data_IF_186400970045
#
_entry.id   IF_186400970045
#
_cell.length_a   1.000
_cell.length_b   1.000
_cell.length_c   1.000
_cell.angle_alpha   90.00
_cell.angle_beta   90.00
_cell.angle_gamma   90.00
#
_symmetry.space_group_name_H-M   'P 1'
#
loop_
_entity.id
_entity.type
_entity.pdbx_description
1 polymer ?
#
# COMPACT_ATOMS: atom_id res chain seq x y z
N UNK A 1 15.88 -71.77 -11.27
CA UNK A 1 15.87 -70.19 -10.27
C UNK A 1 17.08 -69.29 -10.91
N UNK A 2 17.82 -69.75 -11.68
CA UNK A 2 18.45 -68.94 -13.04
C UNK A 2 17.71 -67.92 -13.60
N UNK A 3 16.77 -68.08 -14.30
CA UNK A 3 16.06 -67.57 -15.35
C UNK A 3 15.50 -65.84 -14.53
N UNK A 4 14.81 -66.08 -13.61
CA UNK A 4 14.55 -65.09 -12.53
C UNK A 4 15.62 -63.94 -12.42
N UNK A 5 16.73 -64.13 -12.10
CA UNK A 5 18.16 -63.41 -11.85
C UNK A 5 18.38 -62.73 -12.73
N UNK A 6 18.06 -63.19 -13.91
CA UNK A 6 18.68 -62.61 -15.33
C UNK A 6 17.76 -61.30 -15.44
N UNK A 7 16.08 -61.60 -15.83
CA UNK A 7 15.29 -60.78 -15.76
C UNK A 7 15.37 -59.55 -14.85
N UNK A 8 15.93 -59.92 -13.70
CA UNK A 8 15.77 -58.69 -12.68
C UNK A 8 16.93 -57.71 -13.11
N UNK A 9 18.35 -58.20 -13.80
CA UNK A 9 19.45 -57.85 -13.94
C UNK A 9 19.29 -57.18 -15.35
N UNK A 10 18.44 -57.07 -16.31
CA UNK A 10 18.45 -56.34 -17.33
C UNK A 10 17.07 -55.66 -17.40
N UNK A 11 16.37 -55.80 -15.98
CA UNK A 11 15.42 -54.84 -15.83
C UNK A 11 16.42 -53.28 -15.12
N UNK A 12 17.07 -54.00 -14.02
CA UNK A 12 17.76 -52.61 -13.53
C UNK A 12 19.08 -52.24 -13.96
N UNK A 13 19.90 -52.58 -15.43
CA UNK A 13 20.49 -52.10 -16.38
C UNK A 13 19.60 -51.20 -16.79
N UNK A 14 18.28 -51.52 -17.53
CA UNK A 14 17.37 -50.50 -18.11
C UNK A 14 17.32 -49.43 -17.55
N UNK A 15 16.32 -49.72 -15.77
CA UNK A 15 16.51 -48.42 -14.99
C UNK A 15 17.36 -47.42 -14.70
N UNK A 16 19.42 -48.38 -14.81
CA UNK A 16 20.22 -47.49 -14.75
C UNK A 16 20.50 -46.63 -16.04
N UNK A 17 19.97 -47.51 -17.26
CA UNK A 17 20.55 -46.60 -18.33
C UNK A 17 19.26 -45.24 -18.16
N UNK A 18 18.10 -45.43 -18.21
CA UNK A 18 17.50 -44.35 -17.63
C UNK A 18 17.70 -43.04 -16.91
N UNK A 19 18.23 -43.35 -15.89
CA UNK A 19 18.74 -42.57 -14.73
C UNK A 19 20.07 -41.67 -15.11
N UNK A 20 20.93 -42.75 -16.05
CA UNK A 20 22.10 -42.14 -16.59
C UNK A 20 22.07 -40.95 -18.14
N UNK A 21 21.43 -41.81 -18.53
CA UNK A 21 21.19 -41.23 -19.73
C UNK A 21 19.84 -40.02 -20.08
N UNK A 22 18.78 -39.99 -19.29
CA UNK A 22 17.33 -39.55 -18.82
C UNK A 22 17.80 -38.46 -18.32
N UNK A 23 18.53 -38.63 -17.28
CA UNK A 23 18.72 -37.25 -16.26
C UNK A 23 19.81 -36.31 -16.54
N UNK A 24 21.08 -36.42 -17.07
CA UNK A 24 21.66 -35.58 -17.92
C UNK A 24 20.87 -34.87 -19.36
N UNK A 25 20.33 -35.54 -19.99
CA UNK A 25 19.49 -35.22 -21.11
C UNK A 25 18.07 -34.25 -20.60
N UNK A 26 17.89 -34.69 -19.53
CA UNK A 26 16.42 -33.77 -18.70
C UNK A 26 17.05 -32.95 -18.31
N UNK A 27 17.86 -32.52 -17.73
CA UNK A 27 19.42 -31.62 -17.23
C UNK A 27 19.61 -30.73 -18.95
N UNK A 28 19.79 -30.96 -19.52
CA UNK A 28 20.21 -30.49 -20.73
C UNK A 28 18.98 -29.88 -21.74
N UNK A 29 17.63 -30.57 -21.56
CA UNK A 29 16.63 -29.85 -22.05
C UNK A 29 16.14 -28.79 -21.32
N UNK A 30 16.27 -29.12 -20.01
CA UNK A 30 15.87 -28.03 -19.25
C UNK A 30 16.94 -27.01 -19.21
N UNK A 31 17.98 -27.21 -19.12
CA UNK A 31 18.76 -25.74 -19.62
C UNK A 31 18.53 -25.39 -20.64
N UNK A 32 18.15 -25.77 -21.78
CA UNK A 32 17.48 -25.12 -22.90
C UNK A 32 16.47 -24.66 -23.04
N UNK A 33 15.40 -25.27 -22.19
CA UNK A 33 14.10 -24.61 -21.97
C UNK A 33 14.47 -23.28 -21.03
N UNK A 34 15.44 -22.98 -20.07
CA UNK A 34 15.74 -22.03 -19.38
C UNK A 34 16.29 -21.04 -20.01
N UNK A 35 16.98 -21.20 -21.26
CA UNK A 35 18.04 -20.26 -21.90
C UNK A 35 17.11 -19.78 -23.24
N UNK A 36 15.64 -18.97 -22.68
CA UNK A 36 15.47 -17.41 -22.83
C UNK A 36 15.81 -16.93 -22.60
N UNK A 37 16.92 -15.52 -23.42
CA UNK A 37 17.32 -14.22 -22.68
C UNK A 37 16.39 -13.83 -21.69
N UNK A 38 16.42 -13.46 -20.60
CA UNK A 38 15.43 -12.58 -19.87
C UNK A 38 15.14 -11.28 -20.60
N UNK A 39 14.18 -10.61 -20.46
CA UNK A 39 14.37 -9.50 -20.44
C UNK A 39 14.87 -8.40 -19.23
N UNK A 40 16.05 -7.84 -19.72
CA UNK A 40 17.06 -7.24 -19.08
C UNK A 40 16.07 -5.49 -18.82
N UNK A 41 15.70 -5.24 -17.36
CA UNK A 41 15.52 -3.87 -17.08
C UNK A 41 16.47 -3.18 -16.79
N UNK A 42 17.37 -2.32 -17.37
CA UNK A 42 17.80 -1.13 -16.52
C UNK A 42 17.29 -0.48 -15.17
N UNK A 43 17.92 -0.21 -14.04
CA UNK A 43 17.34 0.62 -12.93
C UNK A 43 18.67 1.97 -13.25
N UNK A 44 18.09 3.51 -13.20
CA UNK A 44 18.54 4.42 -12.90
C UNK A 44 17.76 5.34 -11.72
N UNK A 45 18.36 5.99 -11.19
CA UNK A 45 17.84 7.01 -10.70
C UNK A 45 16.20 7.83 -11.58
N UNK A 46 15.25 8.16 -10.74
CA UNK A 46 14.51 9.14 -11.63
C UNK A 46 14.05 9.90 -12.68
N UNK A 47 15.60 10.45 -11.65
CA UNK A 47 16.01 11.99 -12.93
C UNK A 47 17.35 11.43 -14.06
N UNK A 48 17.33 10.34 -14.11
CA UNK A 48 18.03 9.92 -15.09
C UNK A 48 17.68 8.92 -15.92
N UNK A 49 15.89 8.62 -15.66
CA UNK A 49 15.18 8.20 -16.76
C UNK A 49 14.34 6.82 -16.47
N UNK A 50 14.65 6.66 -14.72
CA UNK A 50 14.21 6.21 -14.36
C UNK A 50 14.44 3.97 -14.68
N UNK A 51 13.33 3.34 -14.54
CA UNK A 51 12.96 1.80 -15.40
C UNK A 51 13.34 2.23 -16.72
N UNK A 52 14.26 1.13 -17.34
CA UNK A 52 14.35 0.99 -18.71
C UNK A 52 14.48 -0.54 -19.27
N UNK A 53 13.37 -0.80 -19.86
CA UNK A 53 12.16 -0.54 -20.13
C UNK A 53 11.05 0.32 -19.25
N UNK A 54 11.12 1.10 -19.31
CA UNK A 54 9.56 1.55 -18.23
C UNK A 54 8.20 1.10 -17.88
N UNK A 55 7.96 -0.07 -19.28
CA UNK A 55 7.17 -0.64 -19.77
C UNK A 55 7.14 -2.16 -20.04
N UNK A 56 6.76 -2.89 -19.62
CA UNK A 56 6.97 -4.18 -19.86
C UNK A 56 5.76 -4.87 -20.11
N UNK A 57 5.54 -5.72 -21.55
CA UNK A 57 4.26 -6.37 -21.87
C UNK A 57 4.58 -7.80 -21.77
N UNK A 58 3.34 -8.35 -21.55
CA UNK A 58 2.81 -9.89 -20.74
C UNK A 58 2.00 -10.65 -21.20
N UNK A 59 1.30 -11.98 -21.19
CA UNK A 59 0.22 -12.07 -21.59
C UNK A 59 0.15 -13.51 -20.00
N UNK A 60 -1.10 -13.37 -20.27
CA UNK A 60 -1.89 -14.46 -19.11
C UNK A 60 -1.35 -15.52 -19.32
N UNK A 61 -1.09 -16.48 -18.18
CA UNK A 61 -0.42 -17.52 -17.83
C UNK A 61 0.95 -18.15 -18.76
N UNK A 62 2.10 -16.82 -19.20
CA UNK A 62 3.25 -16.75 -19.59
C UNK A 62 3.97 -16.89 -18.80
N UNK A 63 5.05 -17.45 -18.78
CA UNK A 63 6.29 -16.90 -17.70
C UNK A 63 7.14 -15.75 -18.26
N UNK A 64 7.11 -14.79 -17.12
CA UNK A 64 7.99 -13.52 -18.13
C UNK A 64 9.05 -13.59 -16.79
N UNK A 65 10.53 -13.94 -17.41
CA UNK A 65 11.64 -14.06 -17.06
C UNK A 65 12.27 -12.54 -17.38
N UNK A 66 12.63 -11.66 -15.81
CA UNK A 66 13.06 -10.87 -15.80
C UNK A 66 14.20 -10.71 -15.33
N UNK A 67 15.39 -9.74 -15.85
CA UNK A 67 16.72 -9.15 -15.20
C UNK A 67 16.58 -8.22 -14.88
N UNK A 68 17.47 -7.98 -13.87
CA UNK A 68 18.01 -6.41 -13.44
C UNK A 68 19.03 -6.07 -13.29
N UNK A 69 19.75 -5.13 -13.55
CA UNK A 69 21.18 -4.58 -13.34
C UNK A 69 20.63 -2.94 -12.84
N UNK A 70 21.17 -2.49 -12.26
CA UNK A 70 21.56 -0.95 -11.67
C UNK A 70 22.76 -0.31 -12.49
N UNK A 71 22.53 0.81 -12.54
CA UNK A 71 23.41 1.75 -14.05
C UNK A 71 24.49 2.51 -12.33
N UNK A 72 23.42 3.02 -11.74
CA UNK A 72 24.21 3.92 -10.46
C UNK A 72 24.29 3.32 -9.26
N UNK A 73 23.04 3.59 -8.39
CA UNK A 73 22.81 3.62 -7.03
C UNK A 73 22.02 1.92 -6.64
N UNK A 74 21.76 1.26 -5.41
CA UNK A 74 21.07 0.52 -5.13
C UNK A 74 19.77 0.54 -5.31
N UNK A 75 19.06 -0.52 -5.97
CA UNK A 75 17.54 -0.14 -6.12
C UNK A 75 16.80 -1.12 -5.61
N UNK A 76 15.56 -0.72 -5.25
CA UNK A 76 14.67 -2.36 -5.00
C UNK A 76 13.51 -2.25 -6.10
N UNK A 77 13.14 -3.60 -6.16
CA UNK A 77 12.07 -3.74 -7.49
C UNK A 77 10.62 -4.69 -6.37
N UNK A 78 9.98 -3.97 -6.69
CA UNK A 78 8.66 -5.09 -6.02
C UNK A 78 7.25 -4.63 -6.61
N UNK A 79 6.59 -5.42 -6.97
CA UNK A 79 5.18 -4.58 -7.73
C UNK A 79 3.95 -4.95 -6.90
N UNK A 80 3.47 -4.22 -6.89
CA UNK A 80 2.61 -3.49 -5.80
C UNK A 80 1.72 -4.35 -5.26
N UNK A 81 0.62 -4.89 -5.78
CA UNK A 81 -0.52 -5.85 -5.69
C UNK A 81 -0.25 -6.83 -5.19
N UNK A 82 0.75 -7.79 -5.40
CA UNK A 82 1.11 -8.37 -5.39
C UNK A 82 2.14 -9.04 -4.07
N UNK A 83 2.19 -10.08 -3.41
CA UNK A 83 3.12 -10.16 -2.11
C UNK A 83 4.09 -11.17 -2.59
N UNK A 84 4.57 -10.36 -3.44
CA UNK A 84 6.16 -11.06 -3.70
C UNK A 84 7.22 -10.09 -3.15
N UNK A 85 8.49 -11.27 -2.55
CA UNK A 85 9.54 -10.54 -1.79
C UNK A 85 9.85 -9.71 -3.07
N UNK A 86 10.49 -8.70 -2.26
CA UNK A 86 11.33 -7.27 -2.77
C UNK A 86 13.17 -8.21 -3.52
N UNK A 87 13.05 -7.44 -4.41
CA UNK A 87 14.25 -8.05 -4.83
C UNK A 87 15.09 -6.26 -4.78
N UNK A 88 16.65 -6.81 -4.34
CA UNK A 88 17.46 -5.81 -4.64
C UNK A 88 18.40 -5.67 -5.87
N UNK A 89 18.50 -4.82 -6.54
CA UNK A 89 19.06 -4.38 -8.03
C UNK A 89 20.17 -3.43 -7.36
N UNK A 90 21.68 -4.26 -7.44
CA UNK A 90 23.19 -3.75 -7.21
C UNK A 90 23.62 -3.36 -8.59
N UNK A 91 24.39 -2.09 -8.83
CA UNK A 91 25.21 -2.11 -9.94
C UNK A 91 26.01 -3.13 -10.29
N UNK A 92 26.34 -3.33 -11.36
CA UNK A 92 27.23 -4.35 -12.43
C UNK A 92 26.92 -5.58 -11.85
N UNK A 93 26.19 -6.23 -11.07
CA UNK A 93 25.48 -7.72 -11.17
C UNK A 93 23.90 -7.56 -11.30
N UNK A 94 23.68 -8.75 -12.27
CA UNK A 94 22.39 -9.27 -12.84
C UNK A 94 21.62 -10.10 -12.06
N UNK A 95 20.39 -9.56 -11.12
CA UNK A 95 19.70 -10.44 -10.43
C UNK A 95 18.02 -10.78 -11.81
N UNK A 96 17.41 -11.80 -10.81
CA UNK A 96 16.48 -12.19 -12.21
C UNK A 96 15.28 -12.86 -11.37
N UNK A 97 14.45 -12.50 -12.08
CA UNK A 97 12.72 -13.48 -11.26
C UNK A 97 11.98 -13.81 -12.39
N UNK A 98 11.23 -15.38 -12.94
CA UNK A 98 10.23 -15.25 -13.11
C UNK A 98 8.79 -15.40 -12.58
N UNK A 99 7.83 -14.36 -13.13
CA UNK A 99 6.77 -14.51 -12.94
C UNK A 99 5.84 -14.79 -13.90
N UNK A 100 4.29 -15.50 -13.14
CA UNK A 100 3.51 -15.56 -13.74
C UNK A 100 2.46 -14.95 -13.66
N UNK A 101 1.71 -14.50 -14.52
CA UNK A 101 0.06 -13.85 -14.25
C UNK A 101 -0.96 -14.54 -14.16
N UNK A 102 -1.96 -14.39 -13.57
CA UNK A 102 -3.14 -15.05 -13.73
C UNK A 102 -4.30 -14.37 -14.26
N UNK A 103 -4.45 -12.99 -14.48
CA UNK A 103 -5.38 -11.98 -14.86
C UNK A 103 -4.46 -10.78 -15.57
N UNK A 104 -5.32 -10.53 -16.39
CA UNK A 104 -4.51 -9.42 -17.53
C UNK A 104 -5.32 -8.36 -16.50
N UNK A 105 -4.46 -7.14 -16.78
CA UNK A 105 -4.28 -5.45 -16.06
C UNK A 105 -3.32 -5.36 -15.91
N UNK A 106 -2.97 -4.15 -15.24
CA UNK A 106 -1.92 -3.16 -15.63
C UNK A 106 -1.23 -3.46 -14.04
N UNK A 107 -0.27 -4.09 -13.73
CA UNK A 107 0.89 -4.47 -12.69
C UNK A 107 1.79 -3.03 -12.08
N UNK A 108 1.78 -2.34 -11.48
CA UNK A 108 2.79 -1.33 -11.28
C UNK A 108 3.87 -2.28 -10.24
N UNK A 109 5.12 -2.08 -11.13
CA UNK A 109 6.45 -2.20 -10.24
C UNK A 109 6.74 -0.80 -9.69
N UNK A 110 7.43 -0.83 -8.40
CA UNK A 110 8.54 0.26 -7.94
C UNK A 110 9.69 0.09 -7.01
N UNK A 111 10.17 1.11 -6.99
CA UNK A 111 11.46 0.79 -6.01
C UNK A 111 11.39 1.10 -4.70
N UNK A 112 12.09 -0.09 -3.91
CA UNK A 112 11.62 -0.31 -2.56
C UNK A 112 12.92 0.61 -1.62
N UNK A 113 13.94 0.66 -2.52
CA UNK A 113 14.92 1.75 -2.00
C UNK A 113 14.66 3.46 -2.09
N UNK A 114 15.50 4.22 -0.82
CA UNK A 114 15.52 5.33 -0.96
C UNK A 114 16.93 5.86 -2.21
N UNK A 115 16.14 5.55 -3.00
CA UNK A 115 17.57 5.91 -4.52
C UNK A 115 17.88 7.09 -4.67
N UNK A 116 16.89 8.09 -4.81
CA UNK A 116 16.95 9.91 -4.52
C UNK A 116 16.26 10.10 -4.18
N UNK A 117 16.09 11.98 -3.81
CA UNK A 117 15.08 12.57 -3.32
C UNK A 117 14.02 12.59 -3.56
N UNK A 118 13.59 11.65 -5.26
CA UNK A 118 12.37 11.94 -5.96
C UNK A 118 12.57 9.91 -6.19
N UNK A 119 12.87 9.18 -5.30
CA UNK A 119 12.56 7.88 -5.55
C UNK A 119 11.10 7.32 -5.40
N UNK A 120 10.50 7.84 -5.24
CA UNK A 120 8.66 7.59 -4.81
C UNK A 120 8.15 7.98 -6.66
N UNK A 121 9.09 8.08 -7.58
CA UNK A 121 8.70 7.86 -9.02
C UNK A 121 9.53 7.10 -9.78
N UNK A 122 9.92 6.36 -9.05
CA UNK A 122 10.67 5.58 -9.73
C UNK A 122 9.75 4.62 -9.91
N UNK A 123 8.70 3.96 -10.78
CA UNK A 123 8.12 3.44 -10.82
C UNK A 123 7.62 2.85 -12.39
N UNK A 124 7.28 1.56 -12.83
CA UNK A 124 7.17 1.47 -14.03
C UNK A 124 5.67 0.15 -14.44
N UNK A 125 5.36 -0.38 -15.32
CA UNK A 125 4.31 -1.42 -15.21
C UNK A 125 4.20 -2.39 -16.27
N UNK A 126 3.54 -3.39 -15.71
CA UNK A 126 3.60 -4.57 -16.40
C UNK A 126 2.35 -4.43 -17.01
N UNK A 127 2.08 -4.94 -18.29
CA UNK A 127 0.63 -4.44 -18.73
C UNK A 127 0.57 -6.08 -19.53
N UNK A 128 -0.22 -7.00 -18.54
CA UNK A 128 -0.93 -8.00 -19.12
C UNK A 128 -1.85 -8.28 -19.62
N UNK A 129 -1.72 -8.91 -20.80
CA UNK A 129 -2.49 -9.11 -22.38
C UNK A 129 -3.19 -10.42 -22.39
N UNK A 130 -4.89 -10.80 -22.57
CA UNK A 130 -5.18 -12.09 -22.40
C UNK A 130 -6.77 -11.92 -21.67
N UNK A 131 -7.65 -12.91 -21.85
CA UNK A 131 -8.79 -13.04 -21.54
C UNK A 131 -8.62 -13.16 -19.90
N UNK A 132 -9.37 -12.45 -18.90
CA UNK A 132 -9.58 -12.57 -17.62
C UNK A 132 -10.35 -14.18 -17.55
N UNK A 133 -10.38 -15.09 -16.31
CA UNK A 133 -10.85 -15.67 -15.86
C UNK A 133 -11.59 -15.84 -15.21
N UNK A 134 -11.83 -14.44 -14.42
CA UNK A 134 -12.67 -14.30 -13.07
C UNK A 134 -12.86 -12.69 -14.14
N UNK A 135 -14.25 -12.04 -14.20
CA UNK A 135 -14.88 -11.05 -14.69
C UNK A 135 -15.19 -10.24 -12.80
N UNK A 136 -13.48 -9.51 -12.80
CA UNK A 136 -13.46 -8.95 -11.74
C UNK A 136 -13.71 -7.46 -11.95
N UNK A 137 -14.33 -6.61 -11.60
CA UNK A 137 -14.90 -5.16 -11.85
C UNK A 137 -14.58 -5.11 -10.25
N UNK A 138 -13.08 -4.45 -10.04
CA UNK A 138 -13.20 -3.54 -8.73
C UNK A 138 -14.12 -2.65 -8.54
N UNK A 139 -14.54 -3.01 -7.01
CA UNK A 139 -15.47 -2.39 -6.56
C UNK A 139 -15.06 -0.45 -6.49
N UNK A 140 -15.78 0.20 -6.99
CA UNK A 140 -15.42 1.65 -7.17
C UNK A 140 -15.08 2.47 -5.54
N UNK A 141 -13.87 2.93 -5.52
CA UNK A 141 -13.53 3.47 -3.91
C UNK A 141 -14.78 4.09 -3.54
N UNK A 142 -14.76 4.65 -1.97
CA UNK A 142 -16.03 5.08 -1.20
C UNK A 142 -16.47 6.46 -2.01
N UNK A 143 -14.95 7.16 -1.91
CA UNK A 143 -15.18 8.46 -2.68
C UNK A 143 -15.86 8.71 -3.91
N UNK A 144 -15.85 7.84 -4.67
CA UNK A 144 -16.29 7.54 -5.97
C UNK A 144 -18.12 7.23 -5.60
N UNK A 145 -18.33 6.39 -5.18
CA UNK A 145 -19.49 5.95 -5.05
C UNK A 145 -20.43 7.33 -4.49
N UNK A 146 -19.75 7.89 -3.34
CA UNK A 146 -20.39 8.78 -2.47
C UNK A 146 -20.33 10.34 -2.53
N UNK A 147 -19.69 10.49 -4.58
CA UNK A 147 -19.37 11.64 -5.13
C UNK A 147 -18.82 12.84 -3.83
N UNK A 148 -17.75 12.10 -3.47
CA UNK A 148 -17.12 13.11 -2.04
C UNK A 148 -15.72 14.19 -3.16
N UNK A 149 -15.88 15.07 -3.11
CA UNK A 149 -14.99 15.91 -3.44
C UNK A 149 -13.74 16.09 -2.09
N UNK A 150 -12.69 15.22 -2.68
CA UNK A 150 -11.80 14.81 -2.09
C UNK A 150 -10.10 16.03 -1.94
N UNK A 151 -10.67 16.90 -2.57
CA UNK A 151 -9.72 18.12 -2.61
C UNK A 151 -10.55 19.45 -2.01
N UNK A 152 -11.76 19.31 -1.95
CA UNK A 152 -12.36 20.20 -0.81
C UNK A 152 -11.56 20.41 0.39
N UNK A 153 -11.35 22.03 0.52
CA UNK A 153 -11.03 22.40 2.03
C UNK A 153 -12.04 22.09 2.93
N UNK A 154 -11.39 21.43 4.10
CA UNK A 154 -12.75 21.08 5.14
C UNK A 154 -11.79 21.24 6.89
N UNK A 155 -12.16 22.05 7.41
CA UNK A 155 -11.82 22.16 8.68
C UNK A 155 -13.26 22.41 9.52
N UNK A 156 -12.92 22.51 11.14
CA UNK A 156 -13.84 22.59 11.89
C UNK A 156 -13.50 23.12 13.29
N UNK A 157 -14.47 24.12 13.48
CA UNK A 157 -14.22 24.90 14.66
C UNK A 157 -14.86 24.22 16.13
N UNK A 158 -14.85 22.58 15.80
CA UNK A 158 -15.77 21.49 16.94
C UNK A 158 -13.99 20.97 17.24
N UNK A 159 -13.56 21.65 17.93
CA UNK A 159 -12.21 20.92 18.45
C UNK A 159 -12.05 20.29 19.73
N UNK A 160 -11.85 19.12 19.70
CA UNK A 160 -11.39 18.75 21.24
C UNK A 160 -10.88 19.45 22.47
N UNK A 161 -10.99 20.01 23.53
CA UNK A 161 -10.49 20.72 24.85
C UNK A 161 -9.08 20.08 24.90
N UNK A 162 -8.88 18.72 24.78
CA UNK A 162 -8.13 17.53 24.99
C UNK A 162 -8.04 16.69 24.11
N UNK A 163 -6.57 15.80 23.87
CA UNK A 163 -6.68 14.48 23.12
C UNK A 163 -6.78 13.77 23.85
N UNK A 164 -8.54 13.28 22.71
CA UNK A 164 -9.44 12.26 23.32
C UNK A 164 -9.24 11.21 24.03
N UNK A 165 -9.56 10.53 24.80
CA UNK A 165 -8.55 9.23 25.78
C UNK A 165 -9.53 7.83 24.86
N UNK A 166 -9.27 6.79 24.59
CA UNK A 166 -9.30 5.38 23.93
C UNK A 166 -9.86 5.18 25.23
N UNK A 167 -9.21 4.82 26.06
CA UNK A 167 -9.50 4.28 27.43
C UNK A 167 -11.00 4.22 28.45
N UNK A 168 -10.94 6.06 28.42
CA UNK A 168 -11.82 6.74 28.69
C UNK A 168 -12.87 6.52 28.09
N UNK A 169 -13.00 6.71 26.77
CA UNK A 169 -14.12 6.61 25.66
C UNK A 169 -14.47 4.86 26.11
N UNK A 170 -13.74 3.96 26.11
CA UNK A 170 -13.96 2.79 26.48
C UNK A 170 -15.07 2.45 27.67
N UNK A 171 -14.42 2.89 28.38
CA UNK A 171 -15.33 3.02 30.37
C UNK A 171 -16.90 3.62 29.49
N UNK A 172 -16.68 4.77 29.18
CA UNK A 172 -18.45 5.33 28.57
C UNK A 172 -18.99 4.29 27.59
N UNK A 173 -18.32 3.71 26.93
CA UNK A 173 -19.29 2.68 25.59
C UNK A 173 -19.26 1.77 26.68
N UNK A 174 -19.21 0.96 27.78
CA UNK A 174 -19.50 0.09 28.88
C UNK A 174 -20.74 0.35 29.17
N UNK A 175 -21.07 1.50 29.77
CA UNK A 175 -22.51 2.29 30.51
C UNK A 175 -23.39 2.47 29.29
N UNK A 176 -23.18 2.25 28.29
CA UNK A 176 -24.56 2.43 27.35
C UNK A 176 -24.87 1.14 26.80
N UNK A 177 -26.05 1.08 26.71
CA UNK A 177 -26.82 -0.26 25.99
C UNK A 177 -26.40 -0.41 24.47
N UNK A 178 -26.08 -1.48 24.11
CA UNK A 178 -25.30 -1.97 22.64
C UNK A 178 -26.56 -2.01 21.72
N UNK A 179 -27.95 -1.54 21.70
CA UNK A 179 -29.32 -0.98 21.04
C UNK A 179 -28.88 0.58 20.72
N UNK A 180 -28.34 1.13 21.43
CA UNK A 180 -28.10 2.95 21.39
C UNK A 180 -26.94 3.17 20.75
N UNK A 181 -25.98 2.12 20.61
CA UNK A 181 -24.49 2.27 20.05
C UNK A 181 -24.30 1.57 18.73
N UNK A 182 -25.11 0.67 18.25
CA UNK A 182 -25.02 -0.04 17.17
C UNK A 182 -25.30 0.46 15.97
N UNK A 183 -25.90 1.89 15.41
CA UNK A 183 -25.82 2.36 14.22
C UNK A 183 -24.74 3.16 14.31
N UNK A 184 -23.81 3.66 15.47
CA UNK A 184 -22.13 4.31 15.18
C UNK A 184 -21.45 3.12 15.05
N UNK A 185 -21.34 1.70 15.01
CA UNK A 185 -20.58 0.48 15.80
C UNK A 185 -20.28 0.27 13.75
N UNK A 186 -21.25 0.61 13.04
CA UNK A 186 -21.13 0.31 11.57
C UNK A 186 -19.99 0.73 10.89
N UNK A 187 -19.15 -0.06 10.45
CA UNK A 187 -17.81 0.24 9.63
C UNK A 187 -18.38 1.02 8.97
N UNK A 188 -19.15 1.04 7.61
CA UNK A 188 -19.40 1.93 6.70
C UNK A 188 -19.74 2.80 7.06
N UNK A 189 -20.84 2.87 8.29
CA UNK A 189 -21.08 4.69 8.96
C UNK A 189 -19.51 5.38 9.29
N UNK A 190 -18.97 5.08 10.35
CA UNK A 190 -17.26 5.34 10.49
C UNK A 190 -16.37 5.52 9.35
N UNK A 191 -16.55 4.78 8.05
CA UNK A 191 -15.42 5.07 6.89
C UNK A 191 -16.45 6.29 6.55
N UNK A 192 -17.70 6.50 6.42
CA UNK A 192 -18.27 7.79 5.05
C UNK A 192 -18.60 8.81 6.51
N UNK A 193 -18.34 8.69 7.58
CA UNK A 193 -18.83 10.09 8.54
C UNK A 193 -17.24 10.72 9.01
N UNK A 194 -17.30 11.84 9.40
CA UNK A 194 -15.69 12.71 9.76
C UNK A 194 -16.26 11.92 11.38
N UNK A 195 -15.21 12.11 12.32
CA UNK A 195 -15.20 12.18 14.05
C UNK A 195 -16.28 13.76 14.24
N UNK A 196 -16.26 14.40 13.51
CA UNK A 196 -16.70 15.81 13.97
C UNK A 196 -18.48 15.63 14.03
N UNK A 197 -19.03 15.10 12.41
CA UNK A 197 -20.10 14.89 12.16
C UNK A 197 -20.85 13.55 13.41
N UNK A 198 -20.04 12.71 13.49
CA UNK A 198 -20.45 12.08 14.47
C UNK A 198 -20.21 12.09 15.91
N UNK A 199 -19.49 13.78 16.14
CA UNK A 199 -19.44 13.94 17.51
C UNK A 199 -21.18 15.01 17.74
N UNK A 200 -21.35 15.19 16.79
CA UNK A 200 -22.53 15.92 16.47
C UNK A 200 -23.84 15.30 16.67
N UNK A 201 -23.72 14.25 15.52
CA UNK A 201 -24.86 13.32 16.05
C UNK A 201 -25.09 12.51 17.25
N UNK A 202 -23.80 12.29 18.30
CA UNK A 202 -24.10 11.47 19.23
C UNK A 202 -24.39 13.07 20.42
N UNK A 203 -24.05 13.90 20.22
CA UNK A 203 -24.35 15.13 20.95
C UNK A 203 -25.94 15.48 21.10
N UNK A 204 -26.66 15.00 19.69
CA UNK A 204 -28.30 15.15 19.83
C UNK A 204 -29.02 13.76 20.54
N UNK A 205 -27.81 12.76 20.58
CA UNK A 205 -28.98 11.51 21.71
C UNK A 205 -29.36 11.50 23.13
N UNK A 206 -30.27 11.55 23.57
CA UNK A 206 -30.59 11.70 25.26
C UNK A 206 -29.71 10.59 25.66
N UNK A 207 -29.04 9.65 25.51
CA UNK A 207 -28.34 8.41 26.34
C UNK A 207 -26.88 9.78 25.97
N UNK A 208 -26.67 10.70 25.96
CA UNK A 208 -25.07 11.42 26.07
C UNK A 208 -25.68 12.72 26.69
N UNK A 209 -26.95 13.12 27.06
CA UNK A 209 -27.31 13.75 28.21
C UNK A 209 -26.71 14.47 29.01
N UNK A 210 -25.62 13.27 30.10
CA UNK A 210 -25.28 13.73 31.40
C UNK A 210 -23.83 14.05 30.91
N UNK A 211 -23.37 13.60 29.47
CA UNK A 211 -21.86 13.71 28.96
C UNK A 211 -21.21 15.14 28.94
N UNK A 212 -20.45 15.01 29.14
CA UNK A 212 -19.20 16.89 28.78
C UNK A 212 -18.68 16.65 27.13
N UNK A 213 -18.43 17.55 26.58
CA UNK A 213 -18.33 17.89 25.38
C UNK A 213 -17.04 16.71 25.13
N UNK A 214 -15.94 16.98 26.34
CA UNK A 214 -14.67 15.85 26.05
C UNK A 214 -15.20 14.52 26.26
N UNK A 215 -16.23 13.90 27.02
CA UNK A 215 -16.42 12.52 27.30
C UNK A 215 -16.93 11.94 25.95
N UNK A 216 -17.95 13.38 25.08
CA UNK A 216 -18.47 12.68 23.90
C UNK A 216 -17.22 12.56 22.67
N UNK A 217 -16.43 13.25 23.19
CA UNK A 217 -14.80 13.21 22.21
C UNK A 217 -13.95 11.45 22.52
N UNK A 218 -14.26 11.41 23.45
CA UNK A 218 -13.75 10.23 24.44
C UNK A 218 -14.25 9.04 23.88
N UNK A 219 -15.95 9.05 23.52
CA UNK A 219 -16.48 7.98 22.96
C UNK A 219 -16.17 8.26 21.43
N UNK A 220 -15.76 8.90 20.90
CA UNK A 220 -15.94 8.99 19.31
C UNK A 220 -14.47 8.44 19.14
N UNK A 221 -13.50 8.41 19.97
CA UNK A 221 -12.25 7.89 20.14
C UNK A 221 -12.09 6.52 19.62
N UNK A 222 -13.57 5.67 20.85
CA UNK A 222 -13.12 4.50 21.06
C UNK A 222 -14.24 3.68 20.21
N UNK A 223 -15.18 4.60 19.50
CA UNK A 223 -16.27 4.16 18.24
C UNK A 223 -14.93 4.10 17.12
N UNK A 224 -14.11 4.69 17.07
CA UNK A 224 -13.28 4.83 15.93
C UNK A 224 -11.83 3.61 16.14
N UNK A 225 -11.50 3.46 17.03
CA UNK A 225 -10.87 2.46 17.26
C UNK A 225 -11.57 0.93 17.53
N UNK A 226 -13.27 0.97 17.63
CA UNK A 226 -14.22 -0.62 17.65
C UNK A 226 -13.51 -1.64 16.35
N UNK A 227 -13.04 -0.96 15.49
CA UNK A 227 -13.02 -1.78 14.11
C UNK A 227 -11.59 -2.15 13.91
N UNK A 228 -10.93 -1.35 14.90
CA UNK A 228 -9.01 -2.15 14.50
C UNK A 228 -8.61 -3.03 15.33
N UNK A 229 -7.98 -4.03 14.89
CA UNK A 229 -7.32 -5.04 15.43
C UNK A 229 -6.12 -4.87 15.64
N UNK A 230 -4.92 -5.58 16.72
CA UNK A 230 -3.74 -5.10 16.98
C UNK A 230 -2.78 -5.22 15.74
N UNK A 231 -3.45 -6.52 14.67
CA UNK A 231 -2.77 -7.28 13.76
C UNK A 231 -3.13 -6.36 12.52
N UNK A 232 -4.05 -5.35 12.35
CA UNK A 232 -4.02 -4.01 10.94
C UNK A 232 -3.73 -3.05 11.85
N UNK A 233 -3.70 -2.30 12.51
CA UNK A 233 -2.88 -1.67 13.64
C UNK A 233 -1.28 -1.77 13.31
N UNK A 234 -0.41 -3.12 13.60
CA UNK A 234 0.99 -2.69 13.70
C UNK A 234 1.17 -3.15 12.09
N UNK A 235 0.14 -3.72 11.30
CA UNK A 235 0.68 -3.52 9.66
C UNK A 235 0.68 -2.10 9.09
N UNK A 236 -0.41 -1.95 9.66
CA UNK A 236 -0.54 0.06 9.71
C UNK A 236 0.79 0.90 9.18
N UNK A 237 1.19 0.26 10.87
CA UNK A 237 2.29 1.18 11.20
C UNK A 237 3.96 0.95 10.21
N UNK A 238 4.03 0.01 10.06
CA UNK A 238 5.17 -1.18 9.33
C UNK A 238 5.31 -0.20 8.14
N UNK A 239 3.68 -0.38 7.76
CA UNK A 239 3.24 0.52 5.70
C UNK A 239 3.74 1.69 5.95
N UNK A 240 3.29 2.35 7.17
CA UNK A 240 2.95 3.83 7.46
C UNK A 240 4.87 4.67 7.90
N UNK A 241 5.34 3.53 8.49
CA UNK A 241 6.99 4.19 8.42
C UNK A 241 7.90 3.76 7.50
N UNK A 242 7.24 2.57 6.60
CA UNK A 242 7.98 2.52 5.30
C UNK A 242 7.77 3.22 4.12
N UNK A 243 6.57 4.22 3.79
CA UNK A 243 6.25 4.41 2.39
C UNK A 243 5.60 6.17 2.92
N UNK A 244 5.40 6.63 4.80
CA UNK A 244 4.45 7.85 4.63
C UNK A 244 5.11 8.55 5.29
N UNK A 245 6.44 7.71 6.57
CA UNK A 245 7.16 8.96 7.68
C UNK A 245 7.55 9.97 7.20
N UNK A 246 8.64 9.92 6.11
CA UNK A 246 9.29 9.97 5.13
C UNK A 246 8.80 11.89 5.31
N UNK A 247 7.61 11.91 4.67
CA UNK A 247 6.85 13.42 4.37
C UNK A 247 5.85 13.42 5.19
N UNK A 248 4.88 12.63 5.80
CA UNK A 248 4.58 13.05 7.37
C UNK A 248 5.17 12.76 8.31
N UNK A 249 5.80 12.65 8.86
CA UNK A 249 6.87 12.36 10.09
C UNK A 249 6.52 11.00 10.66
N UNK A 250 7.63 10.71 11.50
CA UNK A 250 7.53 9.49 12.25
C UNK A 250 6.02 9.46 13.15
N UNK A 251 5.99 10.75 13.74
CA UNK A 251 5.44 11.36 14.64
C UNK A 251 3.78 12.37 13.87
N UNK A 252 3.29 11.86 12.76
CA UNK A 252 2.52 12.56 11.81
C UNK A 252 2.38 13.73 11.56
N UNK A 253 3.42 14.87 12.27
CA UNK A 253 2.91 15.94 12.45
C UNK A 253 3.21 16.67 11.12
N UNK A 254 3.17 16.38 10.06
CA UNK A 254 3.39 16.59 8.38
C UNK A 254 4.81 17.13 8.34
N UNK A 255 6.28 17.30 9.27
CA UNK A 255 7.20 17.34 8.91
C UNK A 255 8.24 16.44 9.06
N UNK A 256 8.15 15.53 8.16
CA UNK A 256 9.27 14.54 7.70
C UNK A 256 10.50 15.31 7.03
N UNK A 257 11.90 14.53 6.85
CA UNK A 257 12.45 14.47 6.20
C UNK A 257 12.69 15.19 4.74
N UNK A 258 11.67 14.48 4.37
CA UNK A 258 11.20 14.96 2.83
C UNK A 258 9.51 15.91 2.46
N UNK A 259 9.72 16.11 3.58
CA UNK A 259 8.71 16.94 3.79
C UNK A 259 8.90 18.57 2.95
N UNK A 260 9.70 18.56 2.08
CA UNK A 260 10.45 19.74 1.22
C UNK A 260 9.36 20.81 1.22
N UNK A 261 8.93 22.01 2.13
CA UNK A 261 8.87 23.26 1.12
C UNK A 261 9.94 23.11 0.14
N UNK A 262 8.81 23.54 -1.52
CA UNK A 262 10.50 24.17 -2.38
C UNK A 262 9.77 25.83 -1.92
N UNK A 263 11.21 25.83 -1.31
CA UNK A 263 11.32 28.01 -1.53
C UNK A 263 11.37 27.90 -2.62
N UNK A 264 10.72 28.70 -3.24
CA UNK A 264 11.00 29.37 -4.87
C UNK A 264 12.48 30.18 -5.05
N UNK A 265 13.39 28.91 -5.42
CA UNK A 265 14.83 29.40 -5.61
C UNK A 265 15.39 28.48 -5.86
N UNK A 266 15.58 27.15 -5.52
CA UNK A 266 16.83 26.42 -5.42
C UNK A 266 16.40 25.17 -6.75
N UNK A 267 17.23 25.39 -7.87
CA UNK A 267 17.69 24.76 -9.01
C UNK A 267 16.85 25.17 -10.15
N UNK A 268 16.90 26.51 -10.88
CA UNK A 268 16.61 26.31 -12.30
C UNK A 268 15.27 25.73 -12.97
N UNK A 269 13.96 25.44 -12.52
CA UNK A 269 13.02 25.22 -13.25
C UNK A 269 12.29 26.53 -12.99
N UNK A 270 11.58 26.98 -14.47
CA UNK A 270 10.45 27.97 -14.40
C UNK A 270 9.48 28.23 -13.08
N UNK A 271 8.57 29.41 -12.65
CA UNK A 271 7.69 29.96 -12.09
C UNK A 271 6.28 29.23 -11.96
N UNK A 272 6.85 27.58 -11.93
CA UNK A 272 5.18 27.02 -12.08
C UNK A 272 5.79 26.22 -10.68
N UNK A 273 6.20 25.89 -9.82
CA UNK A 273 6.54 24.78 -8.87
C UNK A 273 5.83 26.07 -7.01
N UNK A 274 5.30 26.95 -7.28
CA UNK A 274 5.27 27.52 -6.49
C UNK A 274 4.11 27.37 -5.39
N UNK A 275 3.60 26.38 -5.74
CA UNK A 275 2.43 25.99 -5.27
C UNK A 275 2.33 24.51 -4.39
N UNK A 276 3.85 23.93 -4.08
CA UNK A 276 2.84 22.14 -3.23
C UNK A 276 3.28 22.84 -2.17
N UNK A 277 2.16 22.14 -1.65
CA UNK A 277 1.48 22.10 -0.18
C UNK A 277 2.21 21.46 0.64
N UNK A 278 2.06 21.68 1.63
CA UNK A 278 2.88 20.87 2.55
C UNK A 278 2.05 19.39 2.79
N UNK A 279 2.75 18.17 3.14
CA UNK A 279 2.23 17.55 3.66
C UNK A 279 1.44 17.22 4.80
N UNK A 280 0.23 16.68 4.61
CA UNK A 280 -0.93 16.79 5.23
C UNK A 280 -0.25 16.30 7.49
N UNK A 281 -0.44 17.32 8.48
CA UNK A 281 -0.02 17.35 9.71
C UNK A 281 -1.06 16.31 10.01
N UNK A 282 -1.16 15.16 10.66
CA UNK A 282 -1.93 14.40 10.72
C UNK A 282 -1.98 14.43 12.76
N UNK A 283 -1.45 15.36 13.22
CA UNK A 283 -1.94 15.90 14.61
C UNK A 283 -2.72 16.81 14.69
N UNK A 284 -2.91 17.49 13.92
CA UNK A 284 -3.83 18.57 13.76
C UNK A 284 -5.21 18.52 13.17
N UNK A 285 -5.98 18.47 15.05
CA UNK A 285 -7.24 18.10 14.70
C UNK A 285 -8.31 19.09 14.05
N UNK A 286 -8.10 20.30 14.00
CA UNK A 286 -8.85 21.13 12.90
C UNK A 286 -9.32 20.38 11.40
N UNK A 287 -8.11 19.67 11.09
CA UNK A 287 -8.49 19.23 9.12
C UNK A 287 -8.48 17.84 9.84
N UNK A 288 -8.14 16.98 10.83
CA UNK A 288 -8.29 15.26 11.08
C UNK A 288 -9.60 15.39 11.10
N UNK A 289 -10.18 15.61 12.19
CA UNK A 289 -11.48 15.43 12.63
C UNK A 289 -12.67 15.69 11.51
N UNK A 290 -12.54 16.51 10.79
CA UNK A 290 -13.42 17.24 9.70
C UNK A 290 -13.26 15.92 8.50
N UNK A 291 -12.00 15.43 8.49
CA UNK A 291 -12.15 14.83 7.35
C UNK A 291 -13.09 13.03 7.80
N UNK A 292 -13.51 12.18 6.66
CA UNK A 292 -13.81 10.77 7.09
C UNK A 292 -12.64 9.77 6.29
N UNK A 293 -12.73 9.06 6.89
CA UNK A 293 -11.71 7.78 6.35
C UNK A 293 -11.87 7.54 4.79
N UNK A 294 -12.99 7.49 4.32
CA UNK A 294 -12.96 8.04 2.78
C UNK A 294 -12.32 8.64 2.08
N UNK A 295 -12.14 10.07 2.50
CA UNK A 295 -11.29 11.26 2.09
C UNK A 295 -10.08 10.77 2.30
N UNK A 296 -9.52 9.97 3.20
CA UNK A 296 -8.05 9.96 3.34
C UNK A 296 -8.07 8.49 2.77
N UNK A 297 -8.72 7.39 2.25
CA UNK A 297 -8.68 6.47 1.05
C UNK A 297 -8.48 7.45 -0.36
N UNK A 298 -9.61 8.11 -0.90
CA UNK A 298 -9.21 8.74 -2.09
C UNK A 298 -7.96 9.40 -1.79
N UNK A 299 -8.09 10.14 -1.11
CA UNK A 299 -6.08 10.57 -0.98
C UNK A 299 -5.18 9.32 -1.39
N UNK A 300 -4.88 8.92 -0.78
CA UNK A 300 -4.28 7.71 -0.70
C UNK A 300 -4.64 7.22 -2.36
N UNK A 301 -5.52 6.81 -2.62
CA UNK A 301 -5.38 5.93 -3.89
C UNK A 301 -5.57 6.77 -5.54
N UNK A 302 -5.27 7.86 -5.28
CA UNK A 302 -5.10 9.01 -6.05
C UNK A 302 -3.62 9.75 -6.12
N UNK A 303 -3.85 10.05 -5.06
CA UNK A 303 -2.32 11.03 -4.48
C UNK A 303 -3.09 12.37 -4.46
N UNK A 304 -2.02 13.02 -4.17
CA UNK A 304 -2.51 14.51 -4.17
C UNK A 304 -2.21 15.48 -5.34
N UNK A 305 -3.07 16.06 -5.60
CA UNK A 305 -2.89 16.84 -7.12
C UNK A 305 -2.53 18.03 -6.21
N UNK A 306 -1.76 18.54 -6.74
CA UNK A 306 -0.55 19.71 -7.11
C UNK A 306 0.24 19.47 -5.59
N UNK A 307 0.35 18.17 -5.09
CA UNK A 307 1.19 17.89 -4.00
C UNK A 307 2.06 16.89 -4.51
N UNK A 308 3.00 16.54 -3.86
CA UNK A 308 3.90 15.36 -3.80
C UNK A 308 3.79 14.22 -3.52
N UNK A 309 2.70 14.53 -3.20
CA UNK A 309 2.40 12.55 -2.73
C UNK A 309 1.83 12.08 -3.60
N UNK A 310 2.51 10.57 -3.62
CA UNK A 310 2.34 9.41 -4.62
C UNK A 310 1.10 9.24 -4.58
N UNK A 311 0.76 8.37 -5.75
CA UNK A 311 -0.61 7.55 -5.87
C UNK A 311 -0.11 6.08 -5.22
N UNK A 312 -1.02 5.62 -4.08
CA UNK A 312 -0.78 4.05 -4.03
C UNK A 312 -1.81 3.47 -4.20
N UNK A 313 -2.61 3.56 -4.81
CA UNK A 313 -3.68 2.36 -5.31
C UNK A 313 -3.22 1.42 -6.12
N UNK A 314 -2.16 1.49 -7.12
CA UNK A 314 -1.77 0.15 -7.57
C UNK A 314 -0.64 -0.24 -6.92
N UNK A 315 -0.55 0.49 -5.91
CA UNK A 315 1.03 -0.22 -4.66
C UNK A 315 0.19 -1.10 -4.09
N UNK A 316 -0.63 -0.85 -2.99
CA UNK A 316 -1.16 -1.38 -1.95
C UNK A 316 -2.43 -1.72 -2.46
N UNK A 317 -2.85 -2.85 -1.41
CA UNK A 317 -4.38 -3.67 -1.39
C UNK A 317 -5.00 -2.94 -0.50
N UNK A 318 -6.59 -2.68 -0.55
CA UNK A 318 -7.21 -2.34 0.13
C UNK A 318 -7.34 -2.48 1.52
N UNK A 319 -7.36 -3.70 1.73
CA UNK A 319 -7.22 -3.93 3.38
C UNK A 319 -5.81 -3.38 3.59
N UNK A 320 -4.73 -3.19 3.12
CA UNK A 320 -3.27 -2.40 3.61
C UNK A 320 -3.40 -0.77 3.32
N UNK A 321 -4.42 -0.42 2.55
CA UNK A 321 -4.58 1.06 2.81
C UNK A 321 -5.58 1.33 3.83
N UNK A 322 -7.01 0.81 4.39
CA UNK A 322 -7.28 0.60 5.34
C UNK A 322 -6.54 0.90 7.02
N UNK A 323 -5.51 -0.22 6.66
CA UNK A 323 -4.72 -0.30 8.14
C UNK A 323 -3.94 1.01 8.13
N UNK A 324 -3.74 1.22 7.27
CA UNK A 324 -2.68 2.63 7.11
C UNK A 324 -3.57 3.86 7.43
N UNK A 325 -4.90 4.02 6.80
CA UNK A 325 -5.68 4.82 7.67
C UNK A 325 -5.85 4.46 8.96
N UNK A 326 -5.89 3.14 9.77
CA UNK A 326 -6.73 3.17 10.89
C UNK A 326 -5.07 3.31 11.65
N UNK A 327 -3.79 3.52 11.45
CA UNK A 327 -2.92 3.79 11.87
C UNK A 327 -2.89 5.27 12.15
N UNK A 328 -3.46 6.35 10.72
CA UNK A 328 -3.04 7.32 10.49
C UNK A 328 -3.93 8.15 12.23
N UNK A 329 -5.10 7.24 12.13
CA UNK A 329 -6.55 8.27 13.12
C UNK A 329 -5.22 7.82 14.66
N UNK A 330 -4.70 7.34 14.88
CA UNK A 330 -4.01 7.05 16.40
C UNK A 330 -3.36 8.44 16.51
N UNK A 331 -3.12 9.37 15.58
CA UNK A 331 -2.37 10.23 15.62
C UNK A 331 -3.55 11.06 16.63
N UNK A 332 -4.89 11.12 16.62
CA UNK A 332 -5.99 11.97 16.66
C UNK A 332 -6.27 11.82 18.23
N UNK A 333 -5.65 10.64 18.83
CA UNK A 333 -5.92 9.87 20.14
C UNK A 333 -5.08 9.46 20.77
N UNK A 334 -5.40 9.20 22.28
CA UNK A 334 -4.41 8.81 23.38
C UNK A 334 -4.63 7.37 24.49
N UNK A 335 -3.66 7.24 24.67
CA UNK A 335 -3.76 5.39 25.10
C UNK A 335 -4.14 4.55 24.37
#
# INVERSE_FOLDING_TARGET
MASSRIKKEILARFFLGIIILGIPLGIMIWGQISSEPGLLVQASIPEDGGWNPGTIKAKVGQPLNLQFTSLDVVHGFSIGILDLPEIDVFPGEITGTNLVFLEPGRYVYYCTRWCSPNHWRMRGTIIVEGESRVEQKPDPPLYVVMGIDIDQDRQTNLIPEATPSLKAGKEIMTGISWQKLEPYLDLSYLRTHSPSEVWFSLSEEEFTDDLSDQEIWNLVAALWNSNVTPESSLAGQQLYDQNCAACHGADGSGAGIFAQKYSPGEIGSSNLLQDITSPADFTNPESMIAASSAILEGKMLRGGMGTGMPNFGPIFSSSEIWSIIDYIWTFQFTD
#
